data_IF_751044019655
#
_entry.id   IF_751044019655
#
_cell.length_a   1.000
_cell.length_b   1.000
_cell.length_c   1.000
_cell.angle_alpha   90.00
_cell.angle_beta   90.00
_cell.angle_gamma   90.00
#
_symmetry.space_group_name_H-M   'P 1'
#
loop_
_entity.id
_entity.type
_entity.pdbx_description
1 polymer ?
#
# COMPACT_ATOMS: atom_id res chain seq x y z
N UNK A 1 17.32 0.52 -1.57
CA UNK A 1 18.69 0.88 -3.49
C UNK A 1 18.32 2.37 -2.99
N UNK A 2 19.14 3.47 -4.33
CA UNK A 2 19.21 4.41 -4.16
C UNK A 2 18.82 4.74 -5.72
N UNK A 3 18.29 5.51 -6.13
CA UNK A 3 18.19 5.24 -7.96
C UNK A 3 19.45 6.94 -7.93
N UNK A 4 19.73 6.42 -10.25
CA UNK A 4 20.80 7.39 -9.73
C UNK A 4 20.25 8.59 -10.17
N UNK A 5 21.41 9.94 -9.84
CA UNK A 5 20.97 11.23 -9.78
C UNK A 5 20.02 11.43 -11.42
N UNK A 6 19.31 12.03 -11.20
CA UNK A 6 18.20 12.41 -12.27
C UNK A 6 17.55 10.64 -12.76
N UNK A 7 17.63 9.94 -12.03
CA UNK A 7 16.62 9.03 -12.81
C UNK A 7 15.22 8.72 -11.18
N UNK A 8 14.03 8.46 -12.10
CA UNK A 8 13.07 7.54 -10.90
C UNK A 8 12.80 6.55 -11.29
N UNK A 9 11.54 5.89 -9.85
CA UNK A 9 11.61 4.55 -10.22
C UNK A 9 10.06 4.76 -11.00
N UNK A 10 9.26 4.14 -11.38
CA UNK A 10 8.26 3.61 -12.56
C UNK A 10 7.26 2.84 -11.93
N UNK A 11 8.71 1.79 -11.60
CA UNK A 11 7.27 0.67 -11.18
C UNK A 11 8.33 -0.88 -10.30
N UNK A 12 8.11 -1.26 -9.51
CA UNK A 12 8.35 -2.41 -8.60
C UNK A 12 8.19 -3.80 -9.21
N UNK A 13 9.31 -4.57 -9.63
CA UNK A 13 8.03 -5.95 -10.02
C UNK A 13 8.91 -7.09 -9.21
N UNK A 14 8.59 -8.14 -8.97
CA UNK A 14 8.31 -9.23 -8.11
C UNK A 14 9.93 -9.76 -8.53
N UNK A 15 10.63 -10.06 -9.48
CA UNK A 15 11.65 -10.75 -10.05
C UNK A 15 12.39 -9.92 -11.22
N UNK A 16 13.59 -9.83 -11.59
CA UNK A 16 14.51 -8.93 -12.41
C UNK A 16 13.54 -9.52 -14.03
N UNK A 17 13.00 -10.63 -14.04
CA UNK A 17 13.04 -10.75 -15.51
C UNK A 17 12.10 -9.74 -15.94
N UNK A 18 10.73 -9.69 -14.93
CA UNK A 18 9.77 -8.88 -15.56
C UNK A 18 10.57 -7.19 -15.57
N UNK A 19 11.45 -6.86 -14.68
CA UNK A 19 11.89 -5.74 -14.74
C UNK A 19 12.58 -5.72 -16.11
N UNK A 20 13.25 -6.45 -16.59
CA UNK A 20 14.03 -6.36 -17.67
C UNK A 20 12.98 -6.64 -18.94
N UNK A 21 12.47 -7.28 -18.81
CA UNK A 21 10.95 -7.19 -20.01
C UNK A 21 10.55 -6.14 -19.95
N UNK A 22 10.18 -5.39 -18.78
CA UNK A 22 9.43 -3.69 -19.70
C UNK A 22 10.44 -2.76 -19.51
N UNK A 23 11.94 -3.15 -18.97
CA UNK A 23 12.66 -2.35 -19.45
C UNK A 23 13.44 -2.27 -21.07
N UNK A 24 12.74 -3.56 -21.18
CA UNK A 24 13.30 -3.94 -22.92
C UNK A 24 11.79 -3.41 -23.73
N UNK A 25 11.00 -3.56 -23.45
CA UNK A 25 9.50 -2.46 -24.07
C UNK A 25 10.13 -0.78 -23.62
N UNK A 26 10.44 -0.26 -23.12
CA UNK A 26 10.68 1.19 -23.11
C UNK A 26 12.05 1.30 -24.08
N UNK A 27 12.75 0.75 -24.27
CA UNK A 27 14.32 0.44 -24.80
C UNK A 27 13.61 0.46 -26.10
N UNK A 28 12.62 -0.62 -26.83
CA UNK A 28 11.48 -0.22 -27.82
C UNK A 28 11.59 1.01 -28.34
N UNK A 29 10.55 1.83 -27.36
CA UNK A 29 9.81 3.21 -27.62
C UNK A 29 11.03 3.94 -27.72
N UNK A 30 12.22 3.73 -27.49
CA UNK A 30 13.16 5.47 -26.98
C UNK A 30 13.72 5.67 -26.12
N UNK A 31 13.16 4.50 -24.95
CA UNK A 31 13.45 5.66 -23.69
C UNK A 31 15.06 5.14 -22.91
N UNK A 32 15.85 5.54 -22.17
CA UNK A 32 16.54 5.07 -21.20
C UNK A 32 16.02 4.41 -20.08
N UNK A 33 15.82 3.13 -20.06
CA UNK A 33 15.38 2.24 -18.55
C UNK A 33 16.58 1.57 -17.78
N UNK A 34 16.48 1.77 -16.38
CA UNK A 34 17.67 0.47 -16.30
C UNK A 34 17.16 -0.19 -14.66
N UNK A 35 17.27 -1.25 -14.92
CA UNK A 35 16.60 -1.90 -13.53
C UNK A 35 18.01 -2.17 -12.61
N UNK A 36 16.64 -1.63 -11.18
CA UNK A 36 17.97 -1.61 -10.21
C UNK A 36 17.49 -2.95 -9.28
N UNK A 37 18.69 -3.90 -8.90
CA UNK A 37 18.35 -5.03 -7.99
C UNK A 37 19.19 -4.98 -6.73
N UNK A 38 18.96 -5.62 -5.60
CA UNK A 38 19.73 -6.07 -4.73
C UNK A 38 21.07 -6.76 -5.34
N UNK A 39 22.10 -6.53 -5.13
CA UNK A 39 23.34 -6.83 -5.69
C UNK A 39 23.74 -8.02 -5.14
N UNK A 40 23.16 -8.13 -3.62
CA UNK A 40 23.31 -9.23 -3.00
C UNK A 40 22.35 -10.67 -3.69
N UNK A 41 21.75 -10.56 -4.36
CA UNK A 41 20.97 -11.29 -5.22
C UNK A 41 21.80 -11.97 -5.90
N UNK A 42 22.99 -11.55 -6.54
CA UNK A 42 23.88 -12.35 -7.31
C UNK A 42 25.15 -12.97 -6.28
N UNK A 43 25.43 -12.37 -5.54
CA UNK A 43 26.49 -12.59 -4.73
C UNK A 43 26.32 -13.69 -3.44
N UNK A 44 25.42 -13.44 -2.43
CA UNK A 44 24.78 -13.59 -1.16
C UNK A 44 23.49 -13.84 -1.07
N UNK A 45 23.01 -15.19 -2.45
CA UNK A 45 21.07 -14.69 -2.01
C UNK A 45 20.70 -14.68 -0.58
N UNK A 46 21.18 -15.39 0.40
CA UNK A 46 20.77 -15.61 1.75
C UNK A 46 21.04 -14.25 2.40
N UNK A 47 21.39 -13.11 2.09
CA UNK A 47 21.62 -12.17 2.68
C UNK A 47 20.36 -10.80 2.01
N UNK A 48 19.82 -11.42 0.99
CA UNK A 48 18.80 -10.45 0.72
C UNK A 48 17.76 -10.20 1.45
N UNK A 49 17.30 -8.87 1.61
CA UNK A 49 16.29 -8.70 2.46
C UNK A 49 15.06 -7.98 1.65
N UNK A 50 14.92 -7.58 0.19
CA UNK A 50 14.30 -7.34 -0.71
C UNK A 50 14.26 -7.61 -1.72
N UNK A 51 13.52 -8.67 -1.91
CA UNK A 51 14.18 -9.50 -3.67
C UNK A 51 13.13 -8.69 -4.71
N UNK A 52 12.94 -7.60 -4.15
CA UNK A 52 12.21 -6.42 -5.47
C UNK A 52 13.32 -5.82 -6.35
N UNK A 53 13.12 -6.09 -8.27
CA UNK A 53 13.66 -5.37 -8.99
C UNK A 53 12.97 -3.96 -9.37
N UNK A 54 13.31 -2.88 -8.70
CA UNK A 54 13.00 -1.47 -9.09
C UNK A 54 13.45 -1.06 -10.68
N UNK A 55 12.16 -0.34 -11.48
CA UNK A 55 12.34 -0.06 -12.95
C UNK A 55 12.45 1.33 -13.27
N UNK A 56 13.66 2.05 -13.20
CA UNK A 56 14.30 3.34 -12.96
C UNK A 56 14.36 4.04 -14.58
N UNK A 57 14.10 5.06 -14.56
CA UNK A 57 14.02 6.08 -15.96
C UNK A 57 14.13 7.27 -15.75
N UNK A 58 14.61 8.25 -16.57
CA UNK A 58 15.21 9.41 -16.43
C UNK A 58 13.66 9.92 -15.81
N UNK A 59 13.85 11.80 -14.97
CA UNK A 59 12.51 12.11 -14.62
C UNK A 59 11.79 12.54 -15.43
N UNK A 60 12.37 13.14 -16.64
CA UNK A 60 11.98 13.82 -18.07
C UNK A 60 10.86 12.81 -18.60
N UNK A 61 11.08 11.32 -18.60
CA UNK A 61 10.20 10.73 -19.20
C UNK A 61 9.33 9.81 -18.39
N UNK A 62 9.33 10.02 -17.05
CA UNK A 62 8.88 8.82 -16.33
C UNK A 62 7.57 8.57 -16.31
N UNK A 63 6.96 9.80 -16.95
CA UNK A 63 5.14 10.11 -17.22
C UNK A 63 4.95 9.00 -18.15
N UNK A 64 5.59 9.49 -19.64
CA UNK A 64 5.19 8.43 -20.97
C UNK A 64 5.96 7.05 -20.64
N UNK A 65 6.77 6.85 -19.59
CA UNK A 65 7.26 5.69 -19.52
C UNK A 65 6.23 4.91 -18.84
N UNK A 66 5.67 5.27 -17.85
CA UNK A 66 4.64 5.17 -17.22
C UNK A 66 2.90 4.34 -18.04
N UNK A 67 3.17 5.61 -18.84
CA UNK A 67 1.50 5.43 -19.28
C UNK A 67 1.71 4.19 -20.58
N UNK A 68 3.20 4.40 -20.84
CA UNK A 68 3.26 2.99 -22.40
C UNK A 68 3.39 2.20 -21.72
N UNK A 69 3.63 1.85 -20.45
CA UNK A 69 3.80 0.72 -19.41
C UNK A 69 2.18 -0.17 -19.24
N UNK A 70 1.43 0.84 -19.30
CA UNK A 70 -0.05 0.80 -19.22
C UNK A 70 0.03 0.88 -17.43
N UNK A 71 0.83 1.30 -16.78
CA UNK A 71 0.87 1.33 -15.51
C UNK A 71 0.05 2.67 -15.02
N UNK A 72 -0.78 2.64 -14.28
CA UNK A 72 -1.66 3.80 -13.30
C UNK A 72 -0.46 4.15 -12.34
N UNK A 73 0.38 5.35 -12.36
CA UNK A 73 1.45 5.54 -11.53
C UNK A 73 0.94 5.20 -10.07
N UNK A 74 1.50 4.95 -9.28
CA UNK A 74 0.74 4.88 -7.75
C UNK A 74 1.18 6.56 -7.33
N UNK A 75 -0.13 7.11 -7.31
CA UNK A 75 -0.62 8.55 -6.92
C UNK A 75 0.44 8.51 -5.89
N UNK A 76 1.74 9.13 -5.70
CA UNK A 76 2.55 9.73 -4.63
C UNK A 76 1.69 11.09 -4.27
N UNK A 77 0.62 11.42 -4.61
CA UNK A 77 -0.19 12.41 -3.04
C UNK A 77 -0.91 11.61 -2.80
N UNK A 78 -1.56 10.32 -3.33
CA UNK A 78 -2.61 9.45 -2.70
C UNK A 78 -1.89 8.58 -1.56
N UNK A 79 -0.64 7.91 -2.09
CA UNK A 79 0.40 7.65 -0.69
C UNK A 79 0.52 8.64 0.16
N UNK A 80 1.05 9.72 0.07
CA UNK A 80 1.29 10.77 0.98
C UNK A 80 -0.22 10.75 1.82
N UNK A 81 -1.09 10.97 1.29
CA UNK A 81 -2.46 11.04 2.22
C UNK A 81 -2.27 10.05 2.95
N UNK A 82 -2.81 8.74 2.37
CA UNK A 82 -2.20 7.39 3.04
C UNK A 82 -1.40 7.52 4.31
N UNK A 83 -0.09 7.70 3.94
CA UNK A 83 0.98 7.84 4.57
C UNK A 83 0.85 9.11 5.99
N UNK A 84 -0.17 10.29 5.79
CA UNK A 84 -0.73 11.45 6.47
C UNK A 84 -1.75 10.44 7.19
N UNK A 85 -2.84 9.69 6.59
CA UNK A 85 -3.74 9.69 7.67
C UNK A 85 -3.14 7.87 8.48
N UNK A 86 -2.57 7.54 8.49
CA UNK A 86 -2.01 5.99 9.52
C UNK A 86 -0.91 6.58 10.20
N UNK A 87 -0.10 7.71 9.91
CA UNK A 87 1.02 8.42 11.16
C UNK A 87 0.25 8.91 11.75
N UNK A 88 -0.56 9.74 12.28
CA UNK A 88 -1.13 10.57 12.55
C UNK A 88 -1.87 9.60 14.56
N UNK A 89 -1.37 9.80 15.26
CA UNK A 89 -2.23 9.44 16.69
C UNK A 89 -3.58 9.63 16.41
N UNK A 90 -4.49 8.86 16.65
CA UNK A 90 -6.15 8.91 16.60
C UNK A 90 -6.59 10.11 17.82
N UNK A 91 -5.60 10.42 18.59
CA UNK A 91 -5.82 11.83 19.39
C UNK A 91 -5.89 13.04 19.15
N UNK A 92 -5.27 12.85 18.00
CA UNK A 92 -4.49 14.18 17.16
C UNK A 92 -5.31 14.53 16.36
N UNK A 93 -6.99 13.63 15.78
CA UNK A 93 -7.66 13.93 14.97
C UNK A 93 -8.47 14.81 15.41
N UNK A 94 -9.35 15.68 14.43
CA UNK A 94 -10.18 16.46 14.70
C UNK A 94 -11.24 15.62 15.69
N UNK A 95 -12.12 16.80 16.48
CA UNK A 95 -13.19 16.07 17.54
C UNK A 95 -14.25 15.39 16.30
N UNK A 96 -14.80 16.20 15.26
CA UNK A 96 -15.67 15.25 15.10
C UNK A 96 -15.74 13.81 14.50
N UNK A 97 -14.53 14.09 13.87
CA UNK A 97 -13.95 12.57 13.11
C UNK A 97 -14.14 11.19 14.75
N UNK A 98 -13.22 12.06 15.96
CA UNK A 98 -12.92 10.90 16.97
C UNK A 98 -14.72 10.74 17.38
N UNK A 99 -15.38 11.41 17.54
CA UNK A 99 -16.61 11.21 17.71
C UNK A 99 -17.57 10.05 16.51
N UNK A 100 -17.36 10.42 15.58
CA UNK A 100 -18.09 9.49 14.80
C UNK A 100 -17.85 7.84 15.00
N UNK A 101 -16.12 8.06 14.56
CA UNK A 101 -15.60 6.65 14.74
C UNK A 101 -16.32 6.15 16.18
N UNK A 102 -16.26 6.63 17.47
CA UNK A 102 -16.48 5.98 18.41
C UNK A 102 -18.04 5.56 18.53
N UNK A 103 -18.75 6.57 17.93
CA UNK A 103 -20.49 6.34 17.82
C UNK A 103 -20.08 4.80 16.86
N UNK A 104 -19.89 4.52 15.64
CA UNK A 104 -19.62 3.53 14.80
C UNK A 104 -18.87 2.08 15.56
N UNK A 105 -18.06 2.40 16.37
CA UNK A 105 -17.68 1.25 16.93
C UNK A 105 -18.54 1.11 18.60
N UNK A 106 -19.06 2.18 18.95
CA UNK A 106 -20.53 1.66 19.77
C UNK A 106 -21.77 0.55 19.02
N UNK A 107 -22.54 1.46 17.95
CA UNK A 107 -23.24 1.54 17.49
C UNK A 107 -23.53 -0.08 16.92
N UNK A 108 -22.63 -0.75 16.70
CA UNK A 108 -22.68 -2.21 16.33
C UNK A 108 -22.50 -3.49 17.75
N UNK A 109 -21.44 -3.24 18.28
CA UNK A 109 -21.71 -4.11 19.28
C UNK A 109 -22.62 -3.97 20.71
N UNK A 110 -23.17 -2.55 20.79
CA UNK A 110 -24.48 -2.13 21.81
C UNK A 110 -25.83 -2.90 21.42
N UNK A 111 -26.17 -2.72 20.24
CA UNK A 111 -27.40 -3.34 19.86
C UNK A 111 -27.49 -4.66 20.23
N UNK A 112 -25.94 -5.80 19.59
CA UNK A 112 -25.59 -7.11 19.73
C UNK A 112 -26.41 -7.10 21.32
N UNK A 113 -25.49 -6.68 22.20
CA UNK A 113 -25.21 -6.72 23.82
C UNK A 113 -26.24 -6.67 24.24
N UNK A 114 -26.84 -6.12 23.94
CA UNK A 114 -28.62 -5.45 24.38
C UNK A 114 -29.35 -6.60 23.94
N UNK A 115 -29.58 -7.13 22.74
CA UNK A 115 -30.59 -8.07 22.47
C UNK A 115 -30.09 -9.41 23.26
N UNK A 116 -28.49 -9.92 23.36
CA UNK A 116 -28.63 -10.99 23.75
C UNK A 116 -28.90 -10.74 25.50
N UNK A 117 -28.52 -9.88 26.11
CA UNK A 117 -29.07 -9.83 27.69
C UNK A 117 -30.82 -9.69 27.74
N UNK A 118 -31.31 -8.93 26.93
CA UNK A 118 -32.93 -9.61 26.27
C UNK A 118 -33.07 -11.13 26.40
N UNK A 119 -32.66 -11.49 25.36
CA UNK A 119 -32.71 -12.64 25.18
C UNK A 119 -32.49 -13.60 26.51
N UNK A 120 -31.63 -13.60 27.39
CA UNK A 120 -31.10 -14.20 28.11
C UNK A 120 -31.94 -13.96 29.46
N UNK A 121 -32.29 -12.85 30.03
CA UNK A 121 -33.71 -12.76 30.74
C UNK A 121 -34.68 -13.20 30.24
N UNK A 122 -35.53 -13.20 29.30
CA UNK A 122 -36.51 -13.83 28.95
C UNK A 122 -36.35 -15.41 28.91
N UNK A 123 -35.22 -15.61 28.71
CA UNK A 123 -35.12 -17.32 28.78
C UNK A 123 -35.12 -17.82 30.55
N UNK A 124 -34.20 -17.23 31.16
CA UNK A 124 -34.09 -17.28 32.67
C UNK A 124 -35.50 -16.60 33.36
N UNK A 125 -36.31 -15.99 33.23
CA UNK A 125 -37.75 -16.33 33.38
C UNK A 125 -38.57 -17.54 33.01
N UNK A 126 -38.54 -17.43 32.09
CA UNK A 126 -39.05 -19.10 31.82
C UNK A 126 -38.48 -20.13 32.17
N UNK A 127 -37.20 -20.16 32.42
CA UNK A 127 -37.27 -21.33 33.01
C UNK A 127 -37.15 -21.63 34.78
N UNK A 128 -37.50 -20.28 35.52
CA UNK A 128 -37.68 -20.29 36.63
C UNK A 128 -39.08 -18.76 37.01
N UNK A 129 -40.22 -19.57 36.75
CA UNK A 129 -41.75 -18.66 36.95
C UNK A 129 -41.71 -18.26 38.22
#
# INVERSE_FOLDING_TARGET
MRPLPGMVPVAEYSNRWEADVAAARLHEAGYEAAVLVDPATDVAPHHVTHRGAVLVVRAEVAVSAAELLGLERPDIEAERLDAAFHQRRFADRPAWIRYLTWTLVIAIPVPIAISGLILLWTALRSIFP
#
